data_IF_457382241087
#
_entry.id   IF_457382241087
#
_cell.length_a   1.000
_cell.length_b   1.000
_cell.length_c   1.000
_cell.angle_alpha   90.00
_cell.angle_beta   90.00
_cell.angle_gamma   90.00
#
_symmetry.space_group_name_H-M   'P 1'
#
loop_
_entity.id
_entity.type
_entity.pdbx_description
1 polymer ?
#
# COMPACT_ATOMS: atom_id res chain seq x y z
N UNK A 1 -18.70 -10.63 -6.70
CA UNK A 1 -19.04 -12.06 -7.41
C UNK A 1 -17.60 -12.19 -8.14
N UNK A 2 -17.42 -13.41 -7.26
CA UNK A 2 -15.82 -13.72 -6.83
C UNK A 2 -15.68 -14.18 -9.08
N UNK A 3 -14.33 -14.01 -9.03
CA UNK A 3 -14.06 -14.02 -10.57
C UNK A 3 -13.55 -16.32 -10.93
N UNK A 4 -14.70 -16.66 -11.32
CA UNK A 4 -14.54 -18.37 -11.66
C UNK A 4 -13.62 -18.47 -12.98
N UNK A 5 -12.95 -17.50 -13.37
CA UNK A 5 -11.70 -18.25 -14.36
C UNK A 5 -10.61 -17.61 -13.92
N UNK A 6 -9.39 -18.08 -14.59
CA UNK A 6 -8.06 -18.17 -13.97
C UNK A 6 -7.67 -17.26 -14.84
N UNK A 7 -6.95 -15.87 -14.36
CA UNK A 7 -6.04 -14.97 -15.31
C UNK A 7 -5.06 -15.01 -15.49
N UNK A 8 -3.96 -14.27 -16.24
CA UNK A 8 -2.47 -13.90 -16.24
C UNK A 8 -2.73 -12.44 -16.20
N UNK A 9 -2.06 -11.44 -15.79
CA UNK A 9 -1.52 -10.14 -15.65
C UNK A 9 -0.12 -10.26 -16.07
N UNK A 10 0.17 -9.91 -17.38
CA UNK A 10 1.44 -9.77 -17.56
C UNK A 10 2.44 -8.91 -16.70
N UNK A 11 3.94 -8.96 -17.03
CA UNK A 11 4.39 -7.61 -16.40
C UNK A 11 5.06 -6.86 -17.06
N UNK A 12 4.69 -5.34 -15.74
CA UNK A 12 4.37 -4.55 -16.59
C UNK A 12 2.79 -3.97 -16.47
N UNK A 13 1.90 -4.67 -16.84
CA UNK A 13 0.42 -4.78 -16.89
C UNK A 13 -0.23 -4.86 -15.58
N UNK A 14 -1.21 -4.32 -15.42
CA UNK A 14 -2.65 -4.29 -14.57
C UNK A 14 -3.59 -4.80 -14.60
N UNK A 15 -4.12 -5.95 -14.00
CA UNK A 15 -5.36 -6.24 -13.88
C UNK A 15 -6.73 -4.88 -13.91
N UNK A 16 -7.30 -5.29 -15.16
CA UNK A 16 -8.31 -4.16 -16.15
C UNK A 16 -7.23 -3.25 -16.76
N UNK A 17 -5.67 -3.17 -16.35
CA UNK A 17 -5.34 -2.20 -16.69
C UNK A 17 -5.73 -0.74 -16.14
N UNK A 18 -5.64 -0.92 -14.75
CA UNK A 18 -5.87 0.29 -13.64
C UNK A 18 -4.46 0.46 -13.02
N UNK A 19 -3.84 1.44 -12.94
CA UNK A 19 -3.00 2.35 -12.61
C UNK A 19 -2.78 3.08 -11.66
N UNK A 20 -2.58 2.87 -10.32
CA UNK A 20 -3.07 4.19 -9.20
C UNK A 20 -1.10 4.70 -8.96
N UNK A 21 -1.66 6.09 -8.96
CA UNK A 21 -0.27 6.58 -8.23
C UNK A 21 -0.72 7.15 -6.71
N UNK A 22 -0.09 6.57 -5.61
CA UNK A 22 -0.10 7.54 -4.36
C UNK A 22 0.34 8.58 -4.23
N UNK A 23 -0.10 9.46 -4.42
CA UNK A 23 0.19 10.81 -4.01
C UNK A 23 -0.02 11.45 -2.60
N UNK A 24 1.24 12.86 -2.84
CA UNK A 24 0.85 13.22 -1.40
C UNK A 24 1.27 13.04 -0.18
N UNK A 25 1.38 11.17 -0.25
CA UNK A 25 1.56 10.58 0.86
C UNK A 25 2.90 10.15 0.67
N UNK A 26 3.12 9.29 -0.35
CA UNK A 26 3.99 9.02 -0.99
C UNK A 26 4.29 9.34 -2.59
N UNK A 27 4.68 8.82 -3.46
CA UNK A 27 4.87 8.83 -4.87
C UNK A 27 4.66 7.23 -5.65
N UNK A 28 4.58 6.39 -4.82
CA UNK A 28 4.11 4.89 -5.66
C UNK A 28 3.26 5.23 -6.58
N UNK A 29 3.78 3.97 -7.24
CA UNK A 29 2.80 3.31 -8.22
C UNK A 29 2.36 2.13 -8.34
N UNK A 30 1.02 1.96 -8.41
CA UNK A 30 0.52 0.82 -7.41
C UNK A 30 -0.38 0.17 -9.01
N UNK A 31 0.15 -0.91 -9.26
CA UNK A 31 -0.28 -1.80 -10.87
C UNK A 31 -1.05 -2.74 -9.55
N UNK A 32 -2.17 -2.81 -9.97
CA UNK A 32 -3.23 -4.33 -9.37
C UNK A 32 -3.37 -5.30 -9.80
N UNK A 33 -2.78 -6.41 -9.06
CA UNK A 33 -2.24 -7.85 -9.91
C UNK A 33 -3.75 -9.21 -9.53
N UNK A 34 -4.22 -8.34 -8.67
CA UNK A 34 -5.48 -8.95 -8.32
C UNK A 34 -6.74 -8.04 -7.65
N UNK A 35 -7.66 -7.78 -8.18
CA UNK A 35 -9.28 -6.56 -7.50
C UNK A 35 -9.24 -7.49 -6.31
N UNK A 36 -9.90 -6.89 -5.56
CA UNK A 36 -10.85 -6.86 -4.79
C UNK A 36 -12.40 -7.85 -5.38
N UNK A 37 -12.32 -6.92 -6.70
CA UNK A 37 -13.84 -7.56 -7.60
C UNK A 37 -13.34 -8.98 -7.80
N UNK A 38 -12.39 -9.46 -8.42
CA UNK A 38 -12.35 -10.96 -8.27
C UNK A 38 -12.19 -11.46 -7.23
N UNK A 39 -11.74 -11.26 -6.13
CA UNK A 39 -11.90 -11.93 -4.91
C UNK A 39 -13.18 -11.87 -4.02
N UNK A 40 -14.41 -11.20 -4.00
CA UNK A 40 -15.34 -10.89 -3.25
C UNK A 40 -14.85 -9.84 -1.97
N UNK A 41 -13.98 -8.99 -2.74
CA UNK A 41 -13.77 -8.47 -1.51
C UNK A 41 -12.37 -9.14 -0.59
N UNK A 42 -11.99 -10.76 -1.06
CA UNK A 42 -11.18 -11.33 0.17
C UNK A 42 -9.93 -10.78 0.15
N UNK A 43 -9.46 -10.62 -0.77
CA UNK A 43 -7.77 -10.32 -1.71
C UNK A 43 -7.71 -9.10 -2.19
N UNK A 44 -6.97 -8.48 -2.14
CA UNK A 44 -6.35 -7.40 -3.05
C UNK A 44 -5.02 -7.66 -3.13
N UNK A 45 -3.99 -7.40 -4.74
CA UNK A 45 -2.89 -7.37 -4.81
C UNK A 45 -2.29 -6.52 -5.37
N UNK A 46 -0.95 -5.96 -5.20
CA UNK A 46 -0.76 -4.90 -6.24
C UNK A 46 0.92 -4.77 -6.15
N UNK A 47 1.21 -4.56 -7.26
CA UNK A 47 3.15 -4.33 -7.54
C UNK A 47 2.84 -2.89 -7.21
N UNK A 48 3.73 -2.70 -6.24
CA UNK A 48 3.72 -0.85 -5.97
C UNK A 48 5.47 -1.02 -5.83
N UNK A 49 5.70 0.00 -7.27
CA UNK A 49 7.18 0.55 -7.88
C UNK A 49 7.19 1.88 -6.59
N UNK A 50 7.92 2.00 -5.71
CA UNK A 50 8.24 3.00 -4.91
C UNK A 50 9.19 4.37 -5.32
N UNK A 51 8.94 5.04 -5.05
CA UNK A 51 9.68 6.74 -5.70
C UNK A 51 9.68 7.82 -4.89
N UNK A 52 9.84 7.52 -3.54
CA UNK A 52 9.87 8.24 -2.60
C UNK A 52 11.27 8.19 -1.44
N UNK A 53 12.84 8.17 -1.78
CA UNK A 53 13.81 7.68 -0.83
C UNK A 53 13.44 8.87 0.29
N UNK A 54 13.74 7.95 1.31
CA UNK A 54 14.02 8.78 2.51
C UNK A 54 12.43 9.08 3.12
N UNK A 55 11.18 8.39 2.58
CA UNK A 55 9.95 8.79 3.10
C UNK A 55 8.81 7.84 2.96
N UNK A 56 7.85 7.59 3.01
CA UNK A 56 6.73 6.84 3.20
C UNK A 56 5.35 7.74 4.01
N UNK A 57 4.68 6.72 4.12
CA UNK A 57 3.40 6.64 4.67
C UNK A 57 3.39 7.09 5.94
N UNK A 58 2.49 7.85 6.89
CA UNK A 58 2.09 8.30 8.35
C UNK A 58 2.11 6.67 8.89
N UNK A 59 2.58 6.68 10.25
CA UNK A 59 1.81 5.44 11.01
C UNK A 59 0.44 5.70 11.14
N UNK A 60 0.13 4.59 10.42
CA UNK A 60 -1.50 4.60 10.63
C UNK A 60 -1.86 2.89 11.17
N UNK A 61 -3.23 2.40 11.04
CA UNK A 61 -3.93 1.49 11.39
C UNK A 61 -4.71 0.98 10.40
N UNK A 62 -4.57 -0.38 10.22
CA UNK A 62 -6.09 -0.70 9.27
C UNK A 62 -7.06 -1.81 10.60
N UNK A 63 -7.96 -1.23 11.09
CA UNK A 63 -8.67 -1.93 11.61
C UNK A 63 -9.31 -3.38 10.78
N UNK A 64 -9.53 -3.31 9.82
CA UNK A 64 -10.51 -4.51 9.20
C UNK A 64 -8.99 -5.47 8.21
N UNK A 65 -8.08 -5.02 7.89
CA UNK A 65 -7.46 -5.67 6.75
C UNK A 65 -6.11 -6.29 7.64
N UNK A 66 -5.57 -7.22 7.10
CA UNK A 66 -4.30 -7.75 7.69
C UNK A 66 -3.82 -7.02 6.28
N UNK A 67 -2.26 -6.44 6.54
CA UNK A 67 -1.22 -6.01 5.31
C UNK A 67 -0.18 -6.64 4.98
N UNK A 68 0.36 -7.13 4.01
CA UNK A 68 1.57 -7.92 3.75
C UNK A 68 2.06 -7.49 3.07
N UNK A 69 3.39 -7.61 2.95
CA UNK A 69 4.84 -6.89 1.74
C UNK A 69 5.78 -8.03 1.39
N UNK A 70 5.93 -7.88 0.43
CA UNK A 70 7.67 -9.12 -0.14
C UNK A 70 8.15 -7.91 -1.08
N UNK A 71 9.35 -7.87 -0.76
CA UNK A 71 10.14 -7.17 -1.49
C UNK A 71 11.19 -7.50 -2.37
N UNK A 72 10.33 -6.90 -3.38
CA UNK A 72 11.23 -7.46 -4.30
C UNK A 72 12.91 -6.53 -4.81
N UNK A 73 12.77 -5.36 -5.07
CA UNK A 73 13.89 -4.67 -4.97
C UNK A 73 14.21 -3.60 -4.18
N UNK A 74 15.19 -2.85 -3.65
CA UNK A 74 15.66 -1.84 -2.71
C UNK A 74 15.57 -2.24 -1.47
N UNK A 75 15.65 -1.25 -0.48
CA UNK A 75 15.63 -1.56 1.08
C UNK A 75 14.44 -1.00 1.82
N UNK A 76 13.94 -1.24 2.74
CA UNK A 76 13.11 -0.20 3.81
C UNK A 76 12.91 -0.54 4.80
N UNK A 77 12.63 0.46 5.96
CA UNK A 77 12.32 -0.02 7.25
C UNK A 77 11.44 0.59 7.24
N UNK A 78 10.55 -1.15 7.91
CA UNK A 78 9.14 -1.05 8.13
C UNK A 78 8.94 -1.02 10.11
N UNK A 79 8.24 -0.18 10.19
CA UNK A 79 7.92 0.17 11.65
C UNK A 79 6.28 -0.95 12.04
N UNK A 80 6.13 -1.99 12.97
CA UNK A 80 5.43 -2.77 13.42
C UNK A 80 5.08 -2.88 14.39
N UNK A 81 4.00 -1.98 15.80
CA UNK A 81 3.89 -2.09 16.42
C UNK A 81 4.89 -0.73 16.92
N UNK A 82 5.99 -1.24 17.84
CA UNK A 82 7.24 -0.77 18.56
C UNK A 82 8.36 -1.35 17.59
N UNK A 83 8.54 -2.16 17.29
CA UNK A 83 9.38 -2.48 16.35
C UNK A 83 9.79 -2.01 15.02
N UNK A 84 10.88 -1.86 14.67
CA UNK A 84 11.71 -2.24 13.55
C UNK A 84 12.43 -2.97 12.67
N UNK A 85 12.53 -2.78 11.23
CA UNK A 85 12.91 -4.31 10.84
C UNK A 85 13.31 -3.55 9.32
N UNK A 86 14.33 -3.95 9.25
CA UNK A 86 15.44 -3.82 7.96
C UNK A 86 14.83 -4.69 7.39
N UNK A 87 14.55 -3.92 5.65
CA UNK A 87 14.11 -5.25 4.53
C UNK A 87 14.56 -5.32 3.34
N UNK A 88 15.38 -6.44 3.12
CA UNK A 88 15.91 -6.15 1.49
C UNK A 88 15.23 -6.89 0.58
N UNK A 89 15.68 -7.15 -0.62
CA UNK A 89 15.13 -8.17 -2.10
C UNK A 89 15.10 -9.31 -1.12
N UNK A 90 13.91 -10.23 -1.16
CA UNK A 90 13.45 -11.64 -0.75
C UNK A 90 12.96 -11.10 0.91
N UNK A 91 13.01 -10.46 1.32
CA UNK A 91 12.36 -10.42 2.52
C UNK A 91 10.51 -10.46 2.35
N UNK A 92 9.97 -11.11 3.53
CA UNK A 92 8.59 -10.70 3.46
C UNK A 92 8.61 -10.09 5.19
N UNK A 93 7.35 -9.14 5.30
CA UNK A 93 6.56 -9.12 6.52
C UNK A 93 4.91 -8.81 6.56
N UNK A 94 4.75 -9.55 7.60
CA UNK A 94 2.95 -9.39 7.99
C UNK A 94 2.67 -8.18 8.71
N UNK A 95 2.19 -7.56 8.67
CA UNK A 95 1.09 -6.42 9.37
C UNK A 95 -0.08 -6.92 9.50
N UNK A 96 -0.40 -7.17 10.97
CA UNK A 96 -1.55 -7.90 11.60
C UNK A 96 -2.57 -6.69 11.71
N UNK A 97 -3.78 -6.53 11.54
CA UNK A 97 -5.32 -5.73 11.74
C UNK A 97 -4.97 -5.28 12.97
N UNK A 98 -5.32 -4.14 13.65
CA UNK A 98 -5.38 -3.42 14.51
C UNK A 98 -3.85 -3.39 15.50
N UNK A 99 -2.45 -3.50 14.53
CA UNK A 99 -1.08 -3.13 14.70
C UNK A 99 -0.98 -1.80 14.04
N UNK A 100 -0.53 -0.61 14.28
CA UNK A 100 0.21 0.45 13.79
C UNK A 100 1.40 -0.16 13.07
N UNK A 101 1.50 0.65 11.67
CA UNK A 101 2.58 0.53 11.05
C UNK A 101 2.81 2.15 10.18
N UNK A 102 4.30 1.67 9.84
CA UNK A 102 4.67 2.57 8.67
C UNK A 102 5.79 1.77 7.58
N UNK A 103 5.88 2.60 6.78
CA UNK A 103 7.30 2.27 5.80
C UNK A 103 8.13 3.32 5.65
N UNK A 104 9.84 3.12 5.67
CA UNK A 104 10.50 4.60 5.14
C UNK A 104 10.91 3.34 3.97
N UNK A 105 11.16 4.09 2.88
CA UNK A 105 12.16 3.47 1.54
C UNK A 105 13.33 4.23 1.78
N UNK A 106 14.41 3.92 2.05
CA UNK A 106 15.91 3.69 1.87
C UNK A 106 16.70 4.22 0.58
N UNK A 107 16.59 3.48 -0.29
CA UNK A 107 17.02 3.42 -1.36
C UNK A 107 15.99 4.13 -2.68
N UNK A 108 16.56 4.77 -3.75
CA UNK A 108 16.25 6.15 -4.85
C UNK A 108 14.94 5.19 -5.60
N UNK A 109 14.75 3.77 -5.61
CA UNK A 109 14.04 3.01 -6.17
C UNK A 109 13.46 1.98 -5.58
N UNK A 110 12.35 1.26 -5.31
CA UNK A 110 12.01 0.43 -4.64
C UNK A 110 10.65 -0.56 -5.29
N UNK A 111 10.72 -1.58 -4.96
CA UNK A 111 9.48 -2.50 -5.91
C UNK A 111 9.36 -3.42 -4.92
N UNK A 112 7.62 -3.65 -4.48
CA UNK A 112 7.21 -4.44 -3.38
C UNK A 112 6.27 -5.27 -4.23
N UNK A 113 5.83 -6.16 -4.05
CA UNK A 113 4.16 -6.48 -4.24
C UNK A 113 3.67 -6.20 -2.51
N UNK A 114 2.53 -5.69 -2.04
CA UNK A 114 1.71 -5.27 -1.29
C UNK A 114 0.55 -5.93 -1.23
N UNK A 115 -0.30 -6.48 -0.35
CA UNK A 115 -2.10 -7.19 -0.03
C UNK A 115 -2.43 -7.01 0.64
N UNK A 116 -3.38 -6.92 0.57
CA UNK A 116 -4.67 -6.63 1.91
C UNK A 116 -5.96 -7.18 2.08
N UNK A 117 -6.11 -8.22 3.15
CA UNK A 117 -6.91 -9.05 3.76
C UNK A 117 -7.77 -8.77 4.71
N UNK A 118 -8.67 -8.43 4.19
CA UNK A 118 -9.57 -8.24 3.18
C UNK A 118 -9.13 -6.99 2.14
N UNK A 119 -9.41 -7.20 0.76
CA UNK A 119 -9.28 -6.21 0.26
C UNK A 119 -9.60 -4.41 0.95
N UNK A 120 -10.69 -4.74 1.06
CA UNK A 120 -11.32 -3.26 1.98
C UNK A 120 -11.62 -2.29 1.17
N UNK A 121 -11.80 -1.13 1.18
CA UNK A 121 -11.26 0.04 0.16
C UNK A 121 -9.74 0.42 -0.14
N UNK A 122 -9.17 -0.71 -0.30
CA UNK A 122 -7.66 0.28 -0.85
C UNK A 122 -7.82 0.72 -2.12
N UNK A 123 -8.42 -0.25 -3.46
CA UNK A 123 -8.48 0.76 -4.62
C UNK A 123 -9.29 2.01 -4.39
N UNK A 124 -10.05 2.29 -3.86
CA UNK A 124 -10.95 3.52 -3.49
C UNK A 124 -9.88 4.47 -2.95
N UNK A 125 -9.11 3.97 -2.24
CA UNK A 125 -8.05 5.22 -1.54
C UNK A 125 -7.42 5.21 -2.18
N UNK A 126 -6.35 4.54 -2.96
CA UNK A 126 -5.48 4.76 -4.02
C UNK A 126 -6.09 5.33 -5.26
N UNK A 127 -7.20 5.51 -5.85
CA UNK A 127 -7.93 6.22 -7.11
C UNK A 127 -8.13 7.64 -6.38
N UNK A 128 -8.63 7.94 -5.18
CA UNK A 128 -8.41 9.10 -4.16
C UNK A 128 -6.84 9.86 -4.24
N UNK A 129 -5.97 8.69 -4.22
CA UNK A 129 -4.69 9.39 -4.02
C UNK A 129 -3.92 9.81 -5.49
N UNK A 130 -4.48 9.02 -6.54
CA UNK A 130 -4.22 9.40 -7.78
C UNK A 130 -4.55 10.85 -8.42
N UNK A 131 -6.04 11.20 -7.76
CA UNK A 131 -6.07 12.72 -7.76
C UNK A 131 -5.80 13.80 -7.35
N UNK A 132 -4.80 13.75 -6.56
CA UNK A 132 -3.90 14.95 -5.82
C UNK A 132 -3.09 15.54 -7.03
N UNK A 133 -3.38 16.49 -7.24
CA UNK A 133 -2.50 17.98 -8.28
C UNK A 133 -1.49 18.74 -7.34
N UNK A 134 -1.73 18.90 -6.07
CA UNK A 134 -0.97 19.66 -5.26
C UNK A 134 -0.84 18.71 -3.80
N UNK A 135 0.04 18.73 -3.07
CA UNK A 135 0.38 18.11 -1.58
C UNK A 135 -0.58 18.78 -0.67
N UNK A 136 -1.35 17.39 -0.23
CA UNK A 136 -2.74 17.77 0.11
C UNK A 136 -1.60 18.38 1.87
N UNK A 137 -2.90 18.88 2.65
CA UNK A 137 -2.94 19.03 4.12
C UNK A 137 -3.25 17.92 5.28
N UNK A 138 -2.41 17.48 6.17
CA UNK A 138 -2.51 16.87 7.14
C UNK A 138 -3.85 16.75 7.44
N UNK A 139 -5.02 17.25 7.59
CA UNK A 139 -6.18 17.10 8.00
C UNK A 139 -7.21 16.90 6.81
N UNK A 140 -6.85 16.93 5.35
CA UNK A 140 -7.00 16.15 4.06
C UNK A 140 -6.61 14.80 4.04
N UNK A 141 -5.03 14.22 4.47
CA UNK A 141 -4.51 13.09 4.59
C UNK A 141 -5.22 12.17 5.82
N UNK A 142 -5.69 12.72 6.91
CA UNK A 142 -5.89 12.07 8.14
C UNK A 142 -8.24 11.58 7.43
N UNK A 143 -8.54 12.65 6.77
CA UNK A 143 -9.86 12.31 6.66
C UNK A 143 -9.66 11.56 5.13
N UNK A 144 -8.71 11.29 4.32
CA UNK A 144 -9.19 10.69 3.18
C UNK A 144 -8.88 9.18 3.12
N UNK A 145 -7.76 8.78 4.88
CA UNK A 145 -7.79 7.75 5.41
C UNK A 145 -8.81 7.36 5.69
N UNK A 146 -9.50 8.16 6.55
CA UNK A 146 -10.86 7.84 7.94
C UNK A 146 -11.80 7.17 6.71
N UNK A 147 -12.28 7.95 5.75
CA UNK A 147 -13.07 7.81 4.97
C UNK A 147 -12.91 6.41 3.90
N UNK A 148 -11.45 5.89 4.19
CA UNK A 148 -11.41 4.49 3.77
C UNK A 148 -10.68 3.75 4.84
N UNK A 149 -11.62 3.70 5.81
CA UNK A 149 -11.79 3.16 6.85
C UNK A 149 -10.09 2.57 7.52
N UNK A 150 -9.18 3.68 7.82
CA UNK A 150 -7.57 3.54 8.76
C UNK A 150 -7.91 4.64 9.34
N UNK A 151 -7.24 4.50 10.22
CA UNK A 151 -6.65 5.77 11.06
C UNK A 151 -5.25 5.84 11.37
N UNK A 152 -4.72 7.20 11.07
CA UNK A 152 -3.61 7.84 11.14
C UNK A 152 -3.27 8.32 12.50
N UNK A 153 -2.25 7.45 13.45
CA UNK A 153 -2.24 7.83 14.65
C UNK A 153 -0.89 8.11 15.21
N UNK A 154 0.20 8.83 13.63
CA UNK A 154 1.42 8.98 14.00
C UNK A 154 2.18 9.79 12.59
N UNK A 155 3.34 10.67 13.02
CA UNK A 155 4.09 10.74 11.99
C UNK A 155 4.51 9.75 11.20
N UNK A 156 5.22 10.20 10.02
CA UNK A 156 6.10 9.17 9.33
C UNK A 156 7.27 8.29 9.59
N UNK A 157 8.08 7.55 9.81
CA UNK A 157 8.93 7.20 9.92
C UNK A 157 10.18 8.18 9.72
N UNK A 158 11.14 8.63 10.55
CA UNK A 158 11.87 9.27 10.19
C UNK A 158 13.49 9.15 10.44
#
# INVERSE_FOLDING_TARGET
MRTKKEFKVKAGEARFGEHYKMKGVTLNNLDIKISGADTENGLAVFEQTGLTPNGGPPLHIHPYQDEWFYVIAGEYVFQVGDDKYQMKSGDTIFLPRNVQHAFLQLTEKGKTIVSYLPAGKMEAFFKVTDKWTSPPTKEEIVKVFADHDMKVVGGPIK
#
